data_IF_732103535782
#
_entry.id   IF_732103535782
#
_cell.length_a   1.000
_cell.length_b   1.000
_cell.length_c   1.000
_cell.angle_alpha   90.00
_cell.angle_beta   90.00
_cell.angle_gamma   90.00
#
_symmetry.space_group_name_H-M   'P 1'
#
loop_
_entity.id
_entity.type
_entity.pdbx_description
1 polymer ?
#
# COMPACT_ATOMS: atom_id res chain seq x y z
N UNK A 1 -25.04 20.83 -10.32
CA UNK A 1 -25.58 19.73 -9.14
C UNK A 1 -24.54 18.58 -9.15
N UNK A 2 -24.30 18.05 -9.93
CA UNK A 2 -23.94 16.43 -10.56
C UNK A 2 -22.74 16.63 -10.10
N UNK A 3 -21.60 17.52 -9.95
CA UNK A 3 -20.33 17.26 -9.50
C UNK A 3 -20.37 17.13 -7.99
N UNK A 4 -20.95 17.22 -7.29
CA UNK A 4 -20.88 16.96 -5.59
C UNK A 4 -22.09 15.48 -5.38
N UNK A 5 -22.67 15.20 -6.82
CA UNK A 5 -23.04 13.93 -6.17
C UNK A 5 -21.61 12.72 -6.56
N UNK A 6 -20.92 13.38 -7.70
CA UNK A 6 -20.49 12.13 -8.34
C UNK A 6 -18.49 12.10 -6.95
N UNK A 7 -18.32 13.42 -6.72
CA UNK A 7 -17.06 13.71 -5.28
C UNK A 7 -17.58 12.98 -4.11
N UNK A 8 -18.59 12.88 -4.36
CA UNK A 8 -19.62 12.35 -2.89
C UNK A 8 -19.57 10.66 -2.54
N UNK A 9 -19.61 10.04 -3.60
CA UNK A 9 -19.95 8.48 -4.19
C UNK A 9 -17.95 8.22 -4.21
N UNK A 10 -17.02 9.07 -4.43
CA UNK A 10 -15.72 9.31 -4.23
C UNK A 10 -15.50 9.02 -2.96
N UNK A 11 -15.44 9.50 -2.44
CA UNK A 11 -15.54 9.77 -1.12
C UNK A 11 -15.82 8.44 -0.02
N UNK A 12 -17.08 8.40 0.01
CA UNK A 12 -17.65 6.94 0.19
C UNK A 12 -17.04 5.80 -0.64
N UNK A 13 -16.28 5.43 -1.65
CA UNK A 13 -15.64 4.56 -2.00
C UNK A 13 -14.59 4.05 -1.06
N UNK A 14 -13.41 5.37 -1.55
CA UNK A 14 -12.64 5.40 -0.63
C UNK A 14 -12.52 5.13 0.58
N UNK A 15 -13.25 6.02 1.33
CA UNK A 15 -13.55 5.72 3.07
C UNK A 15 -14.15 4.02 2.94
N UNK A 16 -14.73 3.66 2.21
CA UNK A 16 -15.01 1.53 2.32
C UNK A 16 -13.50 1.28 2.16
N UNK A 17 -12.86 1.40 0.89
CA UNK A 17 -11.31 0.90 0.62
C UNK A 17 -10.35 1.33 1.59
N UNK A 18 -10.38 2.08 2.45
CA UNK A 18 -9.46 2.23 3.75
C UNK A 18 -10.14 0.86 4.80
N UNK A 19 -10.99 0.63 5.01
CA UNK A 19 -11.75 -0.45 6.06
C UNK A 19 -11.10 -1.87 5.71
N UNK A 20 -11.52 -1.86 4.39
CA UNK A 20 -11.03 -3.14 3.87
C UNK A 20 -9.57 -3.14 3.72
N UNK A 21 -8.59 -2.48 3.59
CA UNK A 21 -7.05 -1.79 3.72
C UNK A 21 -6.39 -2.31 5.19
N UNK A 22 -7.38 -1.69 6.29
CA UNK A 22 -7.09 -2.13 7.41
C UNK A 22 -6.26 -3.37 8.13
N UNK A 23 -7.03 -4.57 7.89
CA UNK A 23 -6.79 -5.67 7.50
C UNK A 23 -5.71 -5.98 7.19
N UNK A 24 -4.79 -5.16 6.64
CA UNK A 24 -3.26 -6.13 6.10
C UNK A 24 -2.44 -5.01 6.77
N UNK A 25 -3.09 -3.88 8.03
CA UNK A 25 -1.92 -3.19 8.50
C UNK A 25 -0.44 -4.66 9.49
N UNK A 26 0.60 -4.13 8.86
CA UNK A 26 1.45 -4.79 9.53
C UNK A 26 1.80 -6.56 9.09
N UNK A 27 1.09 -6.33 8.27
CA UNK A 27 0.75 -7.57 7.07
C UNK A 27 2.37 -7.63 5.63
N UNK A 28 2.79 -8.61 5.74
CA UNK A 28 3.72 -8.50 5.14
C UNK A 28 2.94 -8.57 3.21
N UNK A 29 3.01 -7.36 2.47
CA UNK A 29 2.14 -7.36 1.24
C UNK A 29 3.62 -7.05 -0.16
N UNK A 30 2.70 -7.35 -1.23
CA UNK A 30 3.37 -6.85 -2.37
C UNK A 30 2.35 -6.02 -2.90
N UNK A 31 2.50 -4.61 -3.05
CA UNK A 31 1.75 -3.41 -4.36
C UNK A 31 2.43 -3.13 -4.82
N UNK A 32 1.33 -3.67 -6.29
CA UNK A 32 1.58 -2.94 -7.46
C UNK A 32 1.19 -1.72 -7.82
N UNK A 33 1.61 -0.65 -8.37
CA UNK A 33 0.91 0.41 -9.34
C UNK A 33 0.39 0.58 -10.66
N UNK A 34 0.12 1.43 -10.78
CA UNK A 34 -0.37 1.44 -12.25
C UNK A 34 0.21 1.34 -13.10
N UNK A 35 1.73 1.56 -13.50
CA UNK A 35 2.41 1.11 -14.22
C UNK A 35 3.21 -0.44 -14.50
N UNK A 36 2.72 -1.35 -13.44
CA UNK A 36 3.54 -2.12 -13.52
C UNK A 36 3.99 -2.74 -12.15
N UNK A 37 4.65 -1.42 -11.54
CA UNK A 37 6.13 -1.32 -10.24
C UNK A 37 5.35 -2.50 -9.23
N UNK A 38 6.39 -3.24 -8.96
CA UNK A 38 5.35 -4.36 -7.95
C UNK A 38 6.76 -3.49 -6.76
N UNK A 39 6.03 -3.35 -5.38
CA UNK A 39 7.39 -3.34 -4.12
C UNK A 39 6.56 -4.03 -2.73
N UNK A 40 7.66 -4.69 -2.60
CA UNK A 40 7.28 -5.93 -1.02
C UNK A 40 7.79 -4.99 -0.15
N UNK A 41 6.82 -5.04 0.95
CA UNK A 41 7.03 -4.47 2.39
C UNK A 41 5.91 -4.55 2.98
N UNK A 42 6.46 -4.11 4.70
CA UNK A 42 4.93 -4.42 5.54
C UNK A 42 4.26 -3.15 5.61
N UNK A 43 2.83 -3.43 4.86
CA UNK A 43 1.72 -2.33 5.13
C UNK A 43 1.41 -1.68 6.10
N UNK A 44 1.42 -0.32 6.28
CA UNK A 44 1.40 0.88 7.51
C UNK A 44 -0.30 1.54 6.92
N UNK A 45 -0.59 1.74 5.98
CA UNK A 45 -1.79 2.82 5.76
C UNK A 45 -2.01 3.15 4.10
N UNK A 46 -3.42 3.19 4.07
CA UNK A 46 -3.76 4.00 2.67
C UNK A 46 -4.31 5.55 3.49
N UNK A 47 -4.01 6.67 2.49
CA UNK A 47 -4.24 7.95 2.67
C UNK A 47 -4.66 8.36 1.37
N UNK A 48 -5.96 9.49 1.49
CA UNK A 48 -6.60 9.93 0.22
C UNK A 48 -5.63 11.07 0.34
N UNK A 49 -5.18 11.82 -0.71
CA UNK A 49 -4.55 13.02 -1.22
C UNK A 49 -4.68 13.51 -2.64
N UNK A 50 -4.99 14.97 -2.27
CA UNK A 50 -5.34 15.30 -3.35
C UNK A 50 -4.04 15.93 -4.19
N UNK A 51 -3.96 15.47 -5.60
CA UNK A 51 -2.98 15.71 -6.25
C UNK A 51 -3.08 16.27 -7.85
N UNK A 52 -3.00 17.36 -7.82
CA UNK A 52 -3.29 17.69 -9.65
C UNK A 52 -4.36 17.77 -9.65
N UNK A 53 -5.60 18.53 -8.72
CA UNK A 53 -6.98 18.32 -8.34
C UNK A 53 -7.78 17.20 -8.50
N UNK A 54 -7.17 15.99 -8.60
CA UNK A 54 -7.58 14.50 -8.28
C UNK A 54 -7.69 13.81 -7.39
N UNK A 55 -8.51 13.24 -6.85
CA UNK A 55 -8.05 12.09 -5.47
C UNK A 55 -7.33 11.14 -5.75
N UNK A 56 -6.19 10.61 -5.17
CA UNK A 56 -5.15 9.84 -5.39
C UNK A 56 -5.21 9.15 -4.05
N UNK A 57 -4.88 7.59 -4.15
CA UNK A 57 -4.70 6.82 -3.23
C UNK A 57 -3.01 6.70 -3.05
N UNK A 58 -2.74 6.63 -1.57
CA UNK A 58 -1.50 6.90 -1.32
C UNK A 58 -1.33 5.85 -0.49
N UNK A 59 -0.47 4.46 -0.33
CA UNK A 59 -0.04 3.92 0.16
C UNK A 59 0.81 3.46 0.80
N UNK A 60 0.97 3.66 1.77
CA UNK A 60 2.94 3.55 3.12
C UNK A 60 3.18 2.15 2.97
N UNK A 61 4.54 1.94 3.03
CA UNK A 61 4.88 0.53 3.18
C UNK A 61 6.26 0.90 4.08
N UNK A 62 6.33 -0.01 5.25
CA UNK A 62 7.82 0.07 5.94
C UNK A 62 9.03 -0.44 4.73
N UNK A 63 9.91 -0.34 4.58
CA UNK A 63 10.84 -1.60 3.73
C UNK A 63 11.01 -2.81 4.62
N UNK A 64 11.30 -3.69 4.30
CA UNK A 64 12.54 -5.10 4.65
C UNK A 64 13.36 -4.59 5.08
N UNK A 65 13.66 -5.44 6.56
CA UNK A 65 14.75 -5.21 7.24
C UNK A 65 15.02 -6.61 7.73
N UNK A 66 16.23 -7.45 7.32
CA UNK A 66 16.71 -8.10 7.52
C UNK A 66 17.65 -8.06 8.12
N UNK A 67 18.13 -8.80 9.22
CA UNK A 67 18.63 -9.15 10.57
C UNK A 67 18.96 -10.45 10.93
N UNK A 68 19.56 -11.40 10.62
CA UNK A 68 20.62 -13.00 10.91
C UNK A 68 19.01 -13.66 10.62
N UNK A 69 18.88 -13.06 9.75
CA UNK A 69 17.35 -14.51 9.54
C UNK A 69 15.95 -13.79 9.70
N UNK A 70 15.82 -12.93 10.62
CA UNK A 70 14.62 -12.15 11.09
C UNK A 70 14.21 -11.24 10.11
N UNK A 71 13.14 -11.20 9.84
CA UNK A 71 12.52 -10.26 8.98
C UNK A 71 12.21 -9.07 9.76
N UNK A 72 11.98 -7.81 10.22
CA UNK A 72 11.45 -6.59 10.52
C UNK A 72 10.88 -5.84 9.71
N UNK A 73 9.87 -4.28 10.23
CA UNK A 73 9.43 -3.31 9.61
C UNK A 73 10.79 -2.46 9.57
N UNK A 74 11.65 -1.71 8.99
CA UNK A 74 12.24 -0.68 8.38
C UNK A 74 11.44 0.55 9.27
N UNK A 75 11.90 1.16 10.06
CA UNK A 75 12.07 3.11 9.92
C UNK A 75 11.76 4.01 8.55
N UNK A 76 12.27 3.40 7.60
CA UNK A 76 11.99 3.46 6.50
C UNK A 76 10.77 3.30 5.83
N UNK A 77 9.93 4.26 4.87
CA UNK A 77 8.93 4.37 4.29
C UNK A 77 8.51 4.53 2.74
N UNK A 78 8.34 3.91 1.86
CA UNK A 78 7.91 4.44 0.82
C UNK A 78 6.16 4.65 0.27
N UNK A 79 6.35 4.93 -1.01
CA UNK A 79 5.15 5.55 -1.17
C UNK A 79 4.83 5.45 -2.41
N UNK A 80 3.33 4.45 -2.48
CA UNK A 80 3.00 3.73 -3.99
C UNK A 80 1.84 4.56 -4.02
N UNK A 81 1.53 5.05 -5.50
CA UNK A 81 0.47 5.62 -5.53
C UNK A 81 -0.05 5.09 -6.42
N UNK A 82 -1.86 5.95 -6.43
CA UNK A 82 -2.97 4.51 -7.18
C UNK A 82 -2.55 3.05 -7.33
N UNK A 83 -2.59 2.39 -6.59
CA UNK A 83 -2.09 0.72 -6.95
C UNK A 83 -3.31 -0.32 -7.22
N UNK A 84 -2.66 -0.93 -8.20
CA UNK A 84 -4.10 -1.45 -9.04
C UNK A 84 -4.16 -2.85 -8.24
N UNK A 85 -3.04 -3.95 -7.50
CA UNK A 85 -3.20 -4.77 -6.94
C UNK A 85 -2.07 -5.08 -5.03
N UNK A 86 -3.22 -5.06 -4.29
CA UNK A 86 -2.08 -5.59 -3.27
C UNK A 86 -2.72 -7.36 -2.72
N UNK A 87 -1.81 -7.81 -2.27
CA UNK A 87 -1.54 -9.17 -1.62
C UNK A 87 -0.54 -9.31 -0.95
N UNK A 88 -1.34 -10.30 0.56
CA UNK A 88 -0.30 -10.68 1.84
C UNK A 88 0.65 -11.68 0.80
N UNK A 89 1.89 -11.57 1.52
CA UNK A 89 2.90 -12.28 0.53
C UNK A 89 3.85 -13.20 2.19
N UNK A 90 4.36 -13.87 1.60
CA UNK A 90 5.36 -14.71 2.59
C UNK A 90 6.62 -13.77 2.21
N UNK A 91 7.50 -14.30 3.22
CA UNK A 91 8.95 -13.55 3.01
C UNK A 91 9.87 -14.55 2.04
N UNK A 92 9.92 -14.95 0.95
CA UNK A 92 10.96 -16.22 0.51
C UNK A 92 12.22 -15.23 0.45
N UNK A 93 13.02 -15.53 1.01
CA UNK A 93 14.64 -15.46 1.56
C UNK A 93 15.84 -15.98 0.00
N UNK A 94 15.83 -15.55 -0.92
CA UNK A 94 16.28 -16.14 -1.96
C UNK A 94 17.81 -16.70 -1.88
N UNK A 95 18.38 -16.20 -0.63
CA UNK A 95 19.67 -16.40 -0.51
C UNK A 95 20.17 -16.85 1.40
N UNK A 96 20.69 -18.13 1.20
CA UNK A 96 21.76 -18.73 2.02
C UNK A 96 21.95 -19.78 1.29
N UNK A 97 22.15 -20.23 -0.25
CA UNK A 97 23.11 -21.56 -0.48
C UNK A 97 24.34 -21.21 0.20
N UNK A 98 24.48 -21.44 1.08
CA UNK A 98 26.10 -21.40 1.49
C UNK A 98 27.04 -22.48 1.00
#
# INVERSE_FOLDING_TARGET
MDYLKGANLMLKSAQKKTVELDQFKGKLVIITDTKGKSVQGFFKSVEYVIIDNKITARYTIYHILECNGLIMASVHTDYIYDAVDIRVTTYKNYRYDV
#
